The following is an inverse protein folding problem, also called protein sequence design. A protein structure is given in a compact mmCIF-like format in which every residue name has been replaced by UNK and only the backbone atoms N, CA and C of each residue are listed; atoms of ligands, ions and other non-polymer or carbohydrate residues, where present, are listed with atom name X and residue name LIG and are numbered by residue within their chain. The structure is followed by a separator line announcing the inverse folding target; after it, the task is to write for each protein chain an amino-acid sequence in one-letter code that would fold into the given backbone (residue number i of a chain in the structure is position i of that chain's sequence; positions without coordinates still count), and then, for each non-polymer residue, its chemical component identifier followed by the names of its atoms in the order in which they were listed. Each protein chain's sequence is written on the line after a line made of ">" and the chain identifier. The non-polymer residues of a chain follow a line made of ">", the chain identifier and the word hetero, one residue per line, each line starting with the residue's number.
data_IF_843497793910
#
_entry.id   IF_843497793910
#
_cell.length_a   1.000
_cell.length_b   1.000
_cell.length_c   1.000
_cell.angle_alpha   90.00
_cell.angle_beta   90.00
_cell.angle_gamma   90.00
#
_symmetry.space_group_name_H-M   'P 1'
#
loop_
_entity.id
_entity.type
_entity.pdbx_description
1 polymer ?
#
# COMPACT_ATOMS: atom_id res chain seq x y z
N UNK A 1 22.46 10.16 -1.03
CA UNK A 1 22.02 9.33 -1.98
C UNK A 1 21.32 8.02 -1.85
N UNK A 2 20.20 7.63 -2.86
CA UNK A 2 19.69 6.66 -2.33
C UNK A 2 21.03 4.95 -2.00
N UNK A 3 21.53 4.83 -3.34
CA UNK A 3 22.78 3.75 -3.30
C UNK A 3 23.64 3.66 -1.99
N UNK A 4 24.16 5.15 -1.22
CA UNK A 4 24.77 4.92 -0.16
C UNK A 4 24.24 4.96 1.29
N UNK A 5 23.22 4.91 1.12
CA UNK A 5 22.43 5.12 2.76
C UNK A 5 20.91 3.80 2.32
N UNK A 6 20.81 2.62 1.36
CA UNK A 6 19.78 2.21 1.51
C UNK A 6 19.04 1.89 2.43
N UNK A 7 19.69 1.19 3.03
CA UNK A 7 18.76 0.70 4.28
C UNK A 7 17.55 1.47 4.75
N UNK A 8 18.35 2.97 5.25
CA UNK A 8 17.98 3.91 5.62
C UNK A 8 16.77 4.64 4.49
N UNK A 9 17.39 4.68 3.52
CA UNK A 9 16.11 4.99 2.47
C UNK A 9 14.94 3.92 2.27
N UNK A 10 15.28 2.67 2.22
CA UNK A 10 14.22 1.83 2.18
C UNK A 10 13.24 1.62 3.54
N UNK A 11 13.50 2.02 4.78
CA UNK A 11 12.74 2.24 5.65
C UNK A 11 11.56 3.48 5.64
N UNK A 12 12.03 4.49 4.72
CA UNK A 12 11.43 5.66 4.41
C UNK A 12 10.12 5.34 2.96
N UNK A 13 10.12 4.48 2.38
CA UNK A 13 9.30 3.94 1.16
C UNK A 13 8.59 2.78 1.64
N UNK A 14 7.32 2.80 1.23
CA UNK A 14 6.42 1.82 0.82
C UNK A 14 5.83 1.45 -0.15
N UNK A 15 5.86 0.24 -1.18
CA UNK A 15 5.68 0.32 -2.34
C UNK A 15 4.40 -0.79 -2.43
N UNK A 16 3.75 -0.79 -3.35
CA UNK A 16 2.48 -1.75 -3.52
C UNK A 16 3.00 -1.88 -4.94
N UNK A 17 2.08 -3.03 -5.74
CA UNK A 17 2.53 -3.36 -7.43
C UNK A 17 0.85 -4.43 -7.16
N UNK A 18 0.28 -3.65 -8.52
CA UNK A 18 -1.19 -4.42 -8.52
C UNK A 18 -1.09 -5.51 -8.77
N UNK A 19 -0.18 -6.39 -9.27
CA UNK A 19 -0.24 -7.56 -10.07
C UNK A 19 0.72 -8.40 -9.33
N UNK A 20 1.95 -8.38 -8.16
CA UNK A 20 2.89 -8.70 -7.18
C UNK A 20 1.74 -8.33 -5.93
N UNK A 21 1.70 -9.59 -4.96
CA UNK A 21 2.20 -9.20 -3.51
C UNK A 21 3.30 -9.08 -3.07
N UNK A 22 3.47 -8.44 -2.02
CA UNK A 22 4.80 -9.05 -1.12
C UNK A 22 4.46 -9.66 0.32
N UNK A 23 3.31 -10.09 0.25
CA UNK A 23 3.12 -10.66 1.72
C UNK A 23 3.01 -12.48 1.16
N UNK A 24 3.53 -13.25 2.17
CA UNK A 24 3.86 -14.80 1.71
C UNK A 24 2.66 -15.23 1.63
N UNK A 25 2.20 -16.07 -0.01
CA UNK A 25 1.84 -17.05 -0.47
C UNK A 25 1.03 -18.07 0.14
N UNK A 26 1.71 -18.72 1.40
CA UNK A 26 1.35 -19.94 2.32
C UNK A 26 0.77 -19.29 4.13
N UNK A 27 1.20 -18.19 4.25
CA UNK A 27 1.04 -18.01 5.47
C UNK A 27 -0.24 -17.12 5.74
N UNK A 28 -0.56 -17.39 7.12
CA UNK A 28 -1.55 -16.14 7.16
C UNK A 28 -1.21 -14.49 6.71
N UNK A 29 -2.23 -13.98 6.90
CA UNK A 29 -1.94 -11.99 6.39
C UNK A 29 -1.21 -11.81 7.85
N UNK A 30 -1.79 -12.47 9.16
CA UNK A 30 -0.95 -11.60 10.32
C UNK A 30 0.38 -11.82 10.64
N UNK A 31 0.86 -13.11 10.32
CA UNK A 31 2.28 -13.61 10.06
C UNK A 31 3.28 -12.87 8.95
N UNK A 32 2.70 -12.61 8.04
CA UNK A 32 2.83 -12.02 7.21
C UNK A 32 3.63 -10.47 7.63
N UNK A 33 2.74 -9.83 7.93
CA UNK A 33 3.01 -8.69 8.53
C UNK A 33 3.42 -8.61 10.10
N UNK A 34 3.87 -9.51 10.41
CA UNK A 34 4.71 -9.72 11.73
C UNK A 34 6.01 -10.20 11.19
N UNK A 35 6.09 -10.69 9.88
CA UNK A 35 7.40 -10.59 9.54
C UNK A 35 7.99 -9.57 8.57
N UNK A 36 7.47 -8.53 8.07
CA UNK A 36 7.20 -7.25 8.03
C UNK A 36 7.76 -6.64 9.05
N UNK A 37 7.21 -6.39 10.44
CA UNK A 37 7.58 -5.63 11.26
C UNK A 37 9.09 -6.16 11.31
N UNK A 38 9.57 -7.10 11.89
CA UNK A 38 11.04 -7.67 12.09
C UNK A 38 12.08 -7.29 10.92
N UNK A 39 11.31 -7.56 9.86
CA UNK A 39 12.29 -7.21 8.49
C UNK A 39 12.65 -5.23 8.58
N UNK A 40 11.61 -4.53 9.17
CA UNK A 40 12.20 -3.12 9.53
C UNK A 40 12.04 -2.68 10.66
N UNK A 41 12.13 -3.62 11.45
CA UNK A 41 12.38 -3.39 13.05
C UNK A 41 11.36 -2.38 13.44
N UNK A 42 10.03 -2.45 13.51
CA UNK A 42 9.34 -2.25 14.06
C UNK A 42 9.14 -2.30 15.19
N UNK A 43 9.17 -1.21 16.11
CA UNK A 43 9.09 -1.24 17.54
C UNK A 43 7.62 -2.03 17.75
N UNK A 44 7.72 -2.92 18.65
CA UNK A 44 6.50 -3.49 18.73
C UNK A 44 4.77 -3.14 19.57
N UNK A 45 5.32 -1.84 20.20
CA UNK A 45 4.17 -0.67 20.38
C UNK A 45 3.74 0.03 19.50
N UNK A 46 4.37 0.45 18.34
CA UNK A 46 3.97 0.85 17.16
C UNK A 46 3.86 0.45 16.19
N UNK A 47 4.23 -1.38 16.11
CA UNK A 47 3.18 -2.13 15.36
C UNK A 47 1.66 -2.31 15.63
N UNK A 48 1.62 -2.39 16.87
CA UNK A 48 0.57 -3.08 17.66
C UNK A 48 -0.79 -1.52 17.05
N UNK A 49 -0.21 -0.60 17.24
CA UNK A 49 -0.71 0.57 17.30
C UNK A 49 -1.08 0.90 15.14
N UNK A 50 -0.43 0.51 14.59
CA UNK A 50 -0.24 0.82 13.68
C UNK A 50 -1.15 -0.60 12.85
N UNK A 51 -0.75 -1.28 13.05
CA UNK A 51 -1.82 -2.97 12.77
C UNK A 51 -2.90 -2.36 13.09
N UNK A 52 -3.51 -2.52 14.26
CA UNK A 52 -4.75 -1.94 14.72
C UNK A 52 -5.38 -1.15 13.95
N UNK A 53 -5.22 0.50 13.64
CA UNK A 53 -5.49 1.36 12.66
C UNK A 53 -6.25 0.79 11.30
N UNK A 54 -4.69 -0.06 10.73
CA UNK A 54 -5.19 -0.30 9.41
C UNK A 54 -6.19 -1.50 9.14
N UNK A 55 -6.20 -2.46 10.14
CA UNK A 55 -7.14 -3.70 10.65
C UNK A 55 -8.63 -2.64 10.11
N UNK A 56 -8.84 -2.00 11.23
CA UNK A 56 -9.73 -1.30 11.07
C UNK A 56 -10.12 0.12 9.89
N UNK A 57 -9.08 0.46 9.44
CA UNK A 57 -9.02 1.34 8.15
C UNK A 57 -9.43 0.71 6.81
N UNK A 58 -9.06 -0.77 7.06
CA UNK A 58 -8.90 -1.37 5.29
C UNK A 58 -9.45 -2.72 5.47
N UNK A 59 -10.86 -2.65 7.09
CA UNK A 59 -11.62 -4.01 7.22
C UNK A 59 -10.66 -4.89 6.94
N UNK A 60 -9.69 -5.15 7.44
CA UNK A 60 -9.05 -6.45 7.80
C UNK A 60 -8.92 -7.77 8.63
N UNK A 61 -9.90 -7.22 9.42
CA UNK A 61 -10.28 -8.29 11.02
C UNK A 61 -10.89 -9.72 10.38
N UNK A 62 -11.54 -9.76 9.40
CA UNK A 62 -12.00 -11.34 8.65
C UNK A 62 -10.81 -11.99 7.81
N UNK A 63 -9.93 -11.05 7.78
CA UNK A 63 -8.36 -11.45 6.65
C UNK A 63 -7.59 -11.90 7.34
N UNK A 64 -7.40 -11.41 8.78
CA UNK A 64 -6.00 -11.94 9.39
C UNK A 64 -5.02 -13.32 9.67
N UNK A 65 -6.19 -14.42 9.44
CA UNK A 65 -5.96 -16.06 10.31
C UNK A 65 -6.08 -16.17 8.25
N UNK A 66 -6.48 -15.82 7.46
CA UNK A 66 -6.68 -16.19 6.05
C UNK A 66 -5.29 -16.55 5.29
N UNK A 67 -5.05 -17.04 4.94
CA UNK A 67 -4.05 -17.67 4.22
C UNK A 67 -3.60 -16.58 2.74
N UNK A 68 -2.61 -15.97 2.69
CA UNK A 68 -2.69 -15.01 1.49
C UNK A 68 -3.90 -15.58 -0.09
N UNK A 69 -3.18 -17.04 0.13
CA UNK A 69 -3.40 -17.50 -1.42
C UNK A 69 -4.76 -17.59 -1.36
N UNK A 70 -5.94 -17.52 -0.50
CA UNK A 70 -7.44 -17.83 -0.47
C UNK A 70 -7.47 -16.30 -0.59
N UNK A 71 -6.92 -15.47 -0.49
CA UNK A 71 -7.69 -14.07 -0.49
C UNK A 71 -8.36 -13.49 -2.05
N UNK A 72 -9.36 -13.10 -2.29
CA UNK A 72 -9.89 -12.41 -3.46
C UNK A 72 -8.69 -11.60 -3.96
N UNK A 73 -8.87 -10.64 -5.33
CA UNK A 73 -7.68 -9.40 -5.96
C UNK A 73 -7.76 -8.54 -4.64
N UNK A 74 -9.18 -8.41 -4.51
CA UNK A 74 -9.64 -7.09 -3.16
C UNK A 74 -8.76 -7.03 -2.21
N UNK A 75 -9.11 -7.90 -1.79
CA UNK A 75 -9.16 -8.44 -0.35
C UNK A 75 -7.57 -8.16 -0.31
N UNK A 76 -6.61 -8.97 -1.29
CA UNK A 76 -5.19 -9.42 -1.06
C UNK A 76 -4.45 -7.70 -1.43
N UNK A 77 -5.07 -6.42 -2.23
CA UNK A 77 -4.73 -5.71 -2.45
C UNK A 77 -4.52 -4.85 -0.94
N UNK A 78 -6.11 -4.86 -0.26
CA UNK A 78 -6.17 -3.84 1.16
C UNK A 78 -4.89 -4.85 2.05
N UNK A 79 -4.61 -6.04 2.13
CA UNK A 79 -3.63 -6.44 2.79
C UNK A 79 -2.40 -6.05 2.29
N UNK A 80 -2.15 -5.92 1.23
CA UNK A 80 -0.80 -5.30 0.25
C UNK A 80 -0.46 -3.83 0.91
N UNK A 81 -1.32 -3.24 0.78
CA UNK A 81 -1.15 -1.67 1.29
C UNK A 81 -0.97 -1.71 2.65
N UNK A 82 -2.17 -2.46 3.41
CA UNK A 82 -1.30 -2.32 5.03
C UNK A 82 0.52 -2.71 5.50
N UNK A 83 0.16 -4.05 4.45
CA UNK A 83 1.91 -4.22 4.45
C UNK A 83 3.07 -2.96 4.20
N UNK A 84 2.59 -2.73 3.17
CA UNK A 84 3.39 -1.63 2.87
C UNK A 84 3.38 -0.06 3.24
N UNK A 85 2.16 0.07 4.40
CA UNK A 85 2.38 1.10 5.73
C UNK A 85 2.43 0.57 7.03
N UNK A 86 3.06 -0.23 7.19
CA UNK A 86 3.15 -1.06 7.99
C UNK A 86 4.68 -0.28 8.91
N UNK A 87 5.16 -0.04 7.98
CA UNK A 87 6.55 0.88 8.93
C UNK A 87 6.93 2.13 9.34
N UNK A 88 5.67 3.48 8.41
CA UNK A 88 5.15 4.51 8.24
C UNK A 88 5.86 5.01 7.60
N UNK A 89 5.94 4.58 6.46
CA UNK A 89 7.22 5.54 4.85
C UNK A 89 6.29 6.89 4.91
N UNK A 90 7.48 7.47 4.53
CA UNK A 90 6.77 8.83 4.19
C UNK A 90 6.45 9.19 2.68
N UNK A 91 6.99 8.38 1.85
CA UNK A 91 6.36 8.02 0.37
C UNK A 91 6.31 6.59 -0.03
N UNK A 92 4.79 7.01 -0.39
CA UNK A 92 4.17 5.15 -0.90
C UNK A 92 4.05 5.15 -2.40
N UNK A 93 4.73 4.19 -3.01
CA UNK A 93 4.58 4.12 -4.10
C UNK A 93 3.38 2.94 -4.72
N UNK A 94 2.47 3.50 -5.44
CA UNK A 94 1.42 2.85 -6.25
C UNK A 94 1.35 2.40 -7.55
N UNK A 95 1.40 1.33 -7.85
CA UNK A 95 1.59 0.96 -9.13
C UNK A 95 0.74 -0.10 -9.53
N UNK A 96 -0.17 1.01 -10.40
CA UNK A 96 -1.91 0.25 -10.82
C UNK A 96 -3.17 -0.18 -9.30
N UNK A 97 -2.70 0.28 -8.35
CA UNK A 97 -3.40 -0.29 -6.94
C UNK A 97 -4.92 -0.91 -7.34
N UNK A 98 -5.26 -0.44 -8.65
CA UNK A 98 -7.01 -0.77 -8.68
C UNK A 98 -7.31 -1.53 -9.79
N UNK A 99 -6.12 -1.90 -10.59
CA UNK A 99 -6.50 -2.57 -11.53
C UNK A 99 -7.26 -3.89 -11.77
N UNK A 100 -8.00 -4.26 -12.36
CA UNK A 100 -9.06 -5.82 -12.06
C UNK A 100 -10.00 -5.79 -10.69
N UNK A 101 -9.71 -4.72 -10.09
CA UNK A 101 -11.05 -5.29 -8.84
C UNK A 101 -12.14 -3.90 -9.48
N UNK A 102 -13.43 -4.72 -8.24
CA UNK A 102 -14.89 -4.33 -8.03
C UNK A 102 -14.24 -3.10 -7.85
N UNK A 103 -15.77 -2.23 -7.63
CA UNK A 103 -16.06 -0.65 -8.02
C UNK A 103 -16.20 -0.79 -5.98
N UNK A 104 -16.62 -1.05 -5.48
CA UNK A 104 -16.51 -1.27 -3.80
C UNK A 104 -14.95 -1.38 -3.37
N UNK A 105 -14.24 -2.10 -4.12
CA UNK A 105 -12.74 -2.74 -3.75
C UNK A 105 -12.06 -1.23 -4.13
N UNK A 106 -12.33 -0.52 -5.19
CA UNK A 106 -11.58 0.83 -5.65
C UNK A 106 -11.96 2.10 -4.96
N UNK A 107 -13.43 2.13 -4.53
CA UNK A 107 -13.40 2.95 -3.49
C UNK A 107 -12.58 2.63 -1.96
N UNK A 108 -13.09 2.04 -1.77
CA UNK A 108 -12.13 1.55 -0.38
C UNK A 108 -10.77 2.03 -0.68
N UNK A 109 -9.94 1.81 -1.81
CA UNK A 109 -8.31 1.76 -1.94
C UNK A 109 -8.25 3.45 -2.01
N UNK A 110 -9.49 3.94 -2.82
CA UNK A 110 -9.45 5.38 -3.18
C UNK A 110 -9.36 6.25 -1.85
N UNK A 111 -10.40 5.75 -0.94
CA UNK A 111 -10.76 6.70 0.72
C UNK A 111 -9.25 6.54 1.38
N UNK A 112 -8.89 5.26 1.92
CA UNK A 112 -7.59 4.92 2.26
C UNK A 112 -6.37 6.07 1.72
N UNK A 113 -6.49 6.22 0.37
CA UNK A 113 -4.95 6.73 0.04
C UNK A 113 -5.25 8.30 0.66
N UNK A 114 -6.73 9.03 0.20
CA UNK A 114 -7.04 10.50 0.59
C UNK A 114 -6.56 10.62 1.82
N UNK A 115 -6.94 9.65 2.95
CA UNK A 115 -7.09 9.37 4.81
C UNK A 115 -5.23 9.90 4.76
N UNK A 116 -4.13 8.21 4.39
CA UNK A 116 -3.29 8.61 4.64
C UNK A 116 -2.74 9.95 3.97
N UNK A 117 -2.73 10.47 2.79
CA UNK A 117 -2.04 11.79 2.58
C UNK A 117 -2.65 12.93 3.08
N UNK A 118 -4.28 12.71 3.60
CA UNK A 118 -4.58 14.16 4.67
C UNK A 118 -4.12 14.28 5.90
N UNK A 119 -4.27 12.85 6.79
CA UNK A 119 -3.66 12.66 8.16
C UNK A 119 -2.53 12.73 8.14
N UNK A 120 -2.24 11.99 7.76
CA UNK A 120 -0.21 11.61 8.02
C UNK A 120 0.94 12.26 7.23
N UNK A 121 0.32 13.53 5.90
CA UNK A 121 0.83 13.67 5.42
C UNK A 121 1.85 12.93 3.93
N UNK A 122 1.69 11.80 3.92
CA UNK A 122 2.48 10.72 3.23
C UNK A 122 2.27 11.02 2.07
N UNK A 123 3.53 11.25 1.55
CA UNK A 123 3.70 11.73 -0.34
C UNK A 123 3.16 10.44 -1.33
N UNK A 124 2.24 10.10 -2.03
CA UNK A 124 1.92 8.81 -2.61
C UNK A 124 2.14 9.73 -3.91
N UNK A 125 2.81 8.62 -4.80
CA UNK A 125 2.96 8.55 -6.16
C UNK A 125 2.31 7.19 -6.63
N UNK A 126 1.27 7.52 -7.71
CA UNK A 126 1.07 6.59 -7.95
C UNK A 126 0.72 6.67 -9.84
N UNK A 127 1.17 5.42 -10.35
CA UNK A 127 0.97 5.21 -11.62
C UNK A 127 -0.81 4.59 -11.94
N UNK A 128 -1.19 5.03 -12.62
CA UNK A 128 -2.56 4.36 -13.40
C UNK A 128 -3.04 4.74 -14.74
N UNK A 129 -4.22 3.92 -15.72
CA UNK A 129 -4.59 4.11 -16.62
C UNK A 129 -6.07 4.50 -16.31
N UNK A 130 -6.66 4.62 -15.10
CA UNK A 130 -7.42 4.68 -14.48
C UNK A 130 -8.12 6.25 -14.43
N UNK A 131 -9.19 6.96 -15.65
CA UNK A 131 -9.18 8.11 -15.27
C UNK A 131 -10.12 9.05 -13.98
N UNK A 132 -10.68 7.44 -13.41
CA UNK A 132 -11.32 7.89 -11.98
C UNK A 132 -10.60 7.88 -10.86
N UNK A 133 -9.44 7.16 -10.59
CA UNK A 133 -8.43 7.44 -10.05
C UNK A 133 -8.11 8.78 -10.06
N UNK A 134 -7.20 8.74 -10.94
CA UNK A 134 -6.79 10.23 -11.51
C UNK A 134 -7.64 11.55 -11.23
N UNK A 135 -8.68 11.45 -11.13
CA UNK A 135 -9.74 12.35 -10.67
C UNK A 135 -10.07 12.43 -8.84
N UNK A 136 -10.12 11.02 -8.52
CA UNK A 136 -10.00 11.22 -7.41
C UNK A 136 -9.15 11.42 -6.56
N UNK A 137 -7.73 11.28 -6.96
CA UNK A 137 -6.26 11.04 -5.81
C UNK A 137 -5.37 12.05 -6.32
N UNK A 138 -5.04 12.35 -7.85
CA UNK A 138 -4.77 13.05 -7.89
C UNK A 138 -4.59 14.72 -8.19
N UNK A 139 -3.76 15.40 -7.24
CA UNK A 139 -3.56 16.94 -7.45
C UNK A 139 -2.47 17.32 -8.56
N UNK A 140 -1.75 16.49 -8.84
CA UNK A 140 -0.79 16.81 -10.02
C UNK A 140 -0.87 15.64 -11.40
N UNK A 141 -0.78 15.97 -12.15
CA UNK A 141 -0.90 14.95 -13.39
C UNK A 141 0.56 14.85 -13.99
N UNK A 142 1.24 13.99 -13.94
CA UNK A 142 2.26 13.70 -15.28
C UNK A 142 2.09 12.72 -15.91
N UNK A 143 1.86 12.93 -17.41
CA UNK A 143 2.01 12.37 -19.03
C UNK A 143 3.11 11.98 -19.49
N UNK A 144 3.06 10.74 -19.63
CA UNK A 144 4.39 10.23 -20.06
C UNK A 144 3.28 9.19 -21.48
N UNK A 145 4.16 9.99 -22.82
CA UNK A 145 3.97 8.91 -23.75
C UNK A 145 5.59 9.14 -24.53
N UNK A 146 5.82 7.48 -24.82
CA UNK A 146 6.90 7.26 -25.47
C UNK A 146 8.49 7.76 -25.11
N UNK A 147 7.84 7.59 -23.79
CA UNK A 147 9.81 7.95 -23.22
C UNK A 147 9.43 10.10 -22.99
N UNK A 148 8.12 10.25 -23.07
CA UNK A 148 8.53 12.04 -23.32
C UNK A 148 7.35 11.99 -22.40
N UNK A 149 7.81 13.64 -20.94
CA UNK A 149 6.65 13.99 -20.53
C UNK A 149 5.66 15.23 -21.64
N UNK A 150 4.63 15.01 -21.62
CA UNK A 150 3.74 16.17 -22.32
C UNK A 150 3.40 17.30 -21.07
N UNK A 151 3.10 16.77 -19.95
CA UNK A 151 3.14 17.83 -18.89
C UNK A 151 3.75 17.42 -17.44
#
# INVERSE_FOLDING_TARGET
>A
MPWKQRSEHVGRIGCVFGQRTQLWWDLPVVESLELLRDIYRVPEAQYRETRDELVDLLDLAPLLDVPVRQLSLGQRMRCDLAAAFLHRPDILFLDEPTIGLDAVSKLNIREFVRRLNAERGVTVLLTTHDMDDIEALCRRLIVINHGTLLM
#
